data_IF_157515797773
#
_entry.id   IF_157515797773
#
_cell.length_a   1.000
_cell.length_b   1.000
_cell.length_c   1.000
_cell.angle_alpha   90.00
_cell.angle_beta   90.00
_cell.angle_gamma   90.00
#
_symmetry.space_group_name_H-M   'P 1'
#
loop_
_entity.id
_entity.type
_entity.pdbx_description
1 polymer ?
#
# COMPACT_ATOMS: atom_id res chain seq x y z
N UNK A 1 32.93 -20.06 -46.80
CA UNK A 1 33.32 -20.93 -45.88
C UNK A 1 32.08 -20.77 -44.61
N UNK A 2 31.31 -21.78 -44.36
CA UNK A 2 30.22 -22.09 -43.60
C UNK A 2 30.20 -22.38 -42.08
N UNK A 3 29.94 -21.41 -41.19
CA UNK A 3 30.42 -21.67 -40.05
C UNK A 3 29.52 -22.10 -39.35
N UNK A 4 29.50 -23.66 -38.97
CA UNK A 4 28.39 -23.83 -37.98
C UNK A 4 28.34 -23.68 -36.53
N UNK A 5 27.95 -23.25 -36.20
CA UNK A 5 27.72 -23.08 -34.40
C UNK A 5 27.24 -24.46 -33.87
N UNK A 6 28.03 -24.93 -33.54
CA UNK A 6 28.01 -25.95 -32.34
C UNK A 6 27.79 -25.62 -31.04
N UNK A 7 25.68 -25.81 -30.33
CA UNK A 7 25.60 -25.22 -29.58
C UNK A 7 26.18 -26.84 -28.62
N UNK A 8 26.28 -26.30 -27.58
CA UNK A 8 26.60 -26.67 -26.09
C UNK A 8 25.28 -26.96 -25.39
N UNK A 9 25.56 -28.29 -24.96
CA UNK A 9 24.21 -28.92 -24.08
C UNK A 9 23.85 -28.21 -23.15
N UNK A 10 22.60 -27.78 -22.88
CA UNK A 10 22.27 -27.45 -21.72
C UNK A 10 22.07 -28.24 -20.65
N UNK A 11 22.84 -28.25 -19.69
CA UNK A 11 22.49 -29.15 -18.99
C UNK A 11 21.46 -28.40 -18.18
N UNK A 12 20.23 -29.87 -18.37
CA UNK A 12 18.94 -29.53 -17.47
C UNK A 12 19.19 -29.61 -15.80
N UNK A 13 19.21 -28.24 -15.66
CA UNK A 13 19.31 -28.95 -14.18
C UNK A 13 18.08 -29.59 -12.77
N UNK A 14 18.34 -30.00 -12.38
CA UNK A 14 17.41 -31.26 -11.64
C UNK A 14 16.09 -30.53 -11.19
N UNK A 15 14.88 -30.80 -11.27
CA UNK A 15 14.00 -30.24 -10.93
C UNK A 15 13.69 -30.11 -9.16
N UNK A 16 14.33 -28.71 -8.85
CA UNK A 16 14.13 -28.43 -7.66
C UNK A 16 12.63 -28.69 -6.97
N UNK A 17 12.37 -30.01 -6.04
CA UNK A 17 11.18 -29.43 -5.30
C UNK A 17 10.43 -28.44 -5.10
N UNK A 18 9.69 -27.86 -6.37
CA UNK A 18 8.81 -26.58 -6.13
C UNK A 18 8.34 -26.27 -4.90
N UNK A 19 8.52 -24.84 -4.54
CA UNK A 19 7.73 -24.60 -3.28
C UNK A 19 6.30 -24.40 -4.09
N UNK A 20 5.16 -25.08 -3.36
CA UNK A 20 3.73 -24.82 -3.42
C UNK A 20 3.19 -23.19 -4.22
N UNK A 21 2.57 -23.45 -4.94
CA UNK A 21 2.36 -22.37 -5.31
C UNK A 21 1.10 -22.50 -6.12
N UNK A 22 -0.26 -21.20 -5.77
CA UNK A 22 -1.59 -21.40 -6.42
C UNK A 22 -1.64 -21.78 -7.72
N UNK A 23 -2.67 -22.71 -8.51
CA UNK A 23 -2.67 -22.43 -9.98
C UNK A 23 -2.90 -21.35 -10.75
N UNK A 24 -2.74 -21.33 -11.66
CA UNK A 24 -3.71 -20.30 -12.70
C UNK A 24 -4.96 -20.23 -12.68
N UNK A 25 -5.93 -19.45 -12.49
CA UNK A 25 -7.16 -19.04 -12.46
C UNK A 25 -8.03 -19.03 -11.24
N UNK A 26 -9.29 -19.80 -11.01
CA UNK A 26 -9.57 -19.80 -9.82
C UNK A 26 -9.41 -19.98 -8.43
N UNK A 27 -8.43 -21.05 -8.77
CA UNK A 27 -7.70 -20.93 -7.40
C UNK A 27 -6.46 -19.96 -7.19
N UNK A 28 -5.66 -19.23 -7.99
CA UNK A 28 -5.37 -18.11 -7.66
C UNK A 28 -5.64 -17.10 -7.09
N UNK A 29 -7.37 -16.90 -7.79
CA UNK A 29 -8.13 -15.65 -7.27
C UNK A 29 -8.38 -15.75 -6.25
N UNK A 30 -8.79 -17.11 -5.33
CA UNK A 30 -9.69 -17.40 -4.85
C UNK A 30 -8.34 -17.27 -3.18
N UNK A 31 -7.38 -17.56 -3.48
CA UNK A 31 -6.14 -17.62 -2.45
C UNK A 31 -5.77 -15.90 -2.11
N UNK A 32 -5.77 -15.03 -3.55
CA UNK A 32 -5.47 -13.71 -3.39
C UNK A 32 -6.80 -12.62 -2.63
N UNK A 33 -7.51 -13.47 -3.32
CA UNK A 33 -8.98 -12.52 -2.39
C UNK A 33 -9.01 -12.91 -1.04
N UNK A 34 -8.83 -14.12 -0.58
CA UNK A 34 -8.44 -14.50 1.08
C UNK A 34 -7.53 -13.50 1.59
N UNK A 35 -6.10 -13.61 1.06
CA UNK A 35 -5.21 -13.06 1.34
C UNK A 35 -5.47 -11.38 1.40
N UNK A 36 -6.29 -10.57 0.78
CA UNK A 36 -6.54 -9.43 0.97
C UNK A 36 -7.49 -8.90 1.86
N UNK A 37 -8.56 -9.98 2.41
CA UNK A 37 -9.62 -9.77 3.26
C UNK A 37 -8.39 -9.98 4.76
N UNK A 38 -7.85 -11.06 4.82
CA UNK A 38 -6.68 -10.70 6.06
C UNK A 38 -5.77 -9.66 5.98
N UNK A 39 -5.25 -9.46 5.04
CA UNK A 39 -4.44 -8.02 4.73
C UNK A 39 -5.53 -6.99 5.51
N UNK A 40 -6.66 -6.56 5.01
CA UNK A 40 -7.87 -5.58 5.06
C UNK A 40 -8.14 -5.45 6.65
N UNK A 41 -8.08 -7.07 7.32
CA UNK A 41 -8.60 -7.12 8.67
C UNK A 41 -7.46 -6.66 9.46
N UNK A 42 -6.13 -7.27 8.90
CA UNK A 42 -5.12 -6.30 10.07
C UNK A 42 -5.35 -5.00 9.73
N UNK A 43 -5.15 -3.83 8.46
CA UNK A 43 -5.26 -2.60 8.31
C UNK A 43 -6.43 -2.45 9.25
N UNK A 44 -7.69 -2.59 9.54
CA UNK A 44 -8.67 -2.43 10.19
C UNK A 44 -8.44 -2.57 11.58
N UNK A 45 -7.85 -3.23 12.28
CA UNK A 45 -6.98 -3.71 13.52
C UNK A 45 -5.87 -2.62 13.85
N UNK A 46 -5.12 -2.38 12.88
CA UNK A 46 -4.37 -1.01 12.96
C UNK A 46 -5.35 0.35 13.55
N UNK A 47 -6.13 0.39 12.44
CA UNK A 47 -7.02 1.93 12.52
C UNK A 47 -7.64 1.78 13.61
N UNK A 48 -8.30 0.59 13.98
CA UNK A 48 -8.92 0.59 15.62
C UNK A 48 -7.56 0.98 16.65
N UNK A 49 -6.68 0.40 16.75
CA UNK A 49 -5.70 0.57 17.50
C UNK A 49 -5.31 2.11 17.54
N UNK A 50 -5.03 2.76 16.71
CA UNK A 50 -5.00 3.98 16.88
C UNK A 50 -6.37 4.98 17.22
N UNK A 51 -7.57 4.45 16.94
CA UNK A 51 -8.34 5.02 17.28
C UNK A 51 -8.84 5.84 18.92
N UNK A 52 -8.21 4.16 19.49
CA UNK A 52 -8.11 3.56 20.62
C UNK A 52 -6.96 4.36 21.64
N UNK A 53 -5.85 4.19 21.09
CA UNK A 53 -4.62 4.87 21.66
C UNK A 53 -4.42 7.17 21.69
N UNK A 54 -5.01 7.31 20.27
CA UNK A 54 -5.34 8.59 19.99
C UNK A 54 -6.78 9.68 20.47
N UNK A 55 -7.61 8.66 21.45
CA UNK A 55 -9.20 8.72 22.03
C UNK A 55 -9.84 8.89 21.01
N UNK A 56 -9.44 9.15 19.77
CA UNK A 56 -10.47 9.75 18.55
C UNK A 56 -11.62 8.14 18.21
N UNK A 57 -12.69 8.83 18.21
CA UNK A 57 -13.78 7.56 18.25
C UNK A 57 -14.66 7.58 16.72
N UNK A 58 -14.43 6.31 16.39
CA UNK A 58 -14.82 5.86 15.14
C UNK A 58 -16.17 5.69 15.23
N UNK A 59 -16.81 5.99 14.57
CA UNK A 59 -18.64 5.73 14.41
C UNK A 59 -18.82 5.18 12.79
N UNK A 60 -20.34 5.26 12.98
CA UNK A 60 -20.64 5.14 11.50
C UNK A 60 -20.82 6.27 10.69
N UNK A 61 -20.84 7.45 11.02
CA UNK A 61 -21.14 8.86 10.40
C UNK A 61 -19.67 9.14 9.85
N UNK A 62 -18.71 8.96 10.92
CA UNK A 62 -17.70 9.53 9.98
C UNK A 62 -16.65 8.22 9.96
N UNK A 63 -16.74 6.54 10.20
CA UNK A 63 -15.98 5.48 9.82
C UNK A 63 -15.28 5.89 8.50
N UNK A 64 -16.30 6.48 7.36
CA UNK A 64 -16.08 6.97 6.10
C UNK A 64 -14.76 7.53 5.31
N UNK A 65 -14.26 8.30 6.52
CA UNK A 65 -13.64 9.41 6.59
C UNK A 65 -12.64 8.91 7.13
N UNK A 66 -12.67 8.03 8.28
CA UNK A 66 -11.38 7.70 8.62
C UNK A 66 -11.19 6.29 7.69
N UNK A 67 -11.60 5.99 6.97
CA UNK A 67 -11.71 5.21 5.40
C UNK A 67 -10.65 5.50 4.71
N UNK A 68 -10.96 6.75 3.98
CA UNK A 68 -10.39 7.89 3.18
C UNK A 68 -8.97 8.30 3.70
N UNK A 69 -9.18 8.23 5.54
CA UNK A 69 -8.16 8.80 6.03
C UNK A 69 -6.62 7.63 5.76
N UNK A 70 -6.92 6.38 5.81
CA UNK A 70 -5.89 5.67 6.04
C UNK A 70 -5.70 5.05 4.26
N UNK A 71 -6.74 5.47 3.81
CA UNK A 71 -6.15 5.10 1.88
C UNK A 71 -5.32 6.60 1.53
N UNK A 72 -5.60 7.93 2.18
CA UNK A 72 -4.42 9.12 2.04
C UNK A 72 -3.28 8.69 2.15
N UNK A 73 -3.01 7.53 3.87
CA UNK A 73 -1.60 7.71 4.32
C UNK A 73 -0.97 6.58 3.76
N UNK A 74 -1.88 5.59 3.73
CA UNK A 74 -0.73 3.80 3.23
C UNK A 74 -0.93 3.54 1.67
N UNK A 75 -1.50 4.61 0.75
CA UNK A 75 -1.39 3.83 -0.49
C UNK A 75 -1.53 5.23 -1.59
N UNK A 76 -2.44 5.93 -1.32
CA UNK A 76 -2.22 7.40 -1.98
C UNK A 76 -0.98 8.27 -2.16
N UNK A 77 -0.52 8.69 -0.69
CA UNK A 77 0.67 9.75 -0.63
C UNK A 77 2.17 8.52 -0.93
N UNK A 78 2.48 7.38 -0.40
CA UNK A 78 3.09 7.09 -0.74
C UNK A 78 2.90 6.68 -2.26
N UNK A 79 2.12 6.32 -2.93
CA UNK A 79 1.68 6.37 -4.06
C UNK A 79 2.12 7.51 -5.36
N UNK A 80 2.13 8.82 -4.82
CA UNK A 80 2.38 9.60 -5.65
C UNK A 80 3.95 9.95 -5.85
N UNK A 81 5.20 9.24 -5.31
CA UNK A 81 6.37 9.20 -5.71
C UNK A 81 6.72 7.56 -5.97
N UNK A 82 6.09 6.98 -5.20
CA UNK A 82 6.26 5.45 -5.71
C UNK A 82 5.22 4.69 -6.01
N UNK A 83 4.50 4.80 -7.12
CA UNK A 83 3.60 3.90 -7.86
C UNK A 83 3.70 2.44 -7.67
N UNK A 84 2.25 2.03 -7.26
CA UNK A 84 2.34 0.30 -7.71
C UNK A 84 3.21 0.37 -8.70
N UNK A 85 4.31 -1.05 -8.63
CA UNK A 85 5.18 -1.76 -9.68
C UNK A 85 5.03 -3.25 -9.74
N UNK A 86 4.45 -3.25 -11.29
CA UNK A 86 4.53 -4.48 -11.45
C UNK A 86 5.41 -5.96 -11.77
N UNK A 87 5.16 -6.90 -11.25
CA UNK A 87 6.74 -7.70 -11.14
C UNK A 87 7.30 -7.70 -12.55
N UNK A 88 8.70 -7.53 -11.73
CA UNK A 88 9.78 -7.75 -13.26
C UNK A 88 10.30 -5.73 -13.79
N UNK A 89 9.70 -4.96 -13.12
CA UNK A 89 10.24 -3.66 -13.11
C UNK A 89 11.13 -3.25 -12.34
N UNK A 90 12.11 -2.64 -13.02
CA UNK A 90 13.27 -2.07 -11.96
C UNK A 90 12.99 -1.57 -10.85
N UNK A 91 13.29 -2.10 -10.08
CA UNK A 91 13.15 -1.34 -8.74
C UNK A 91 14.76 -1.14 -7.82
N UNK A 92 14.34 0.08 -7.04
CA UNK A 92 15.68 0.63 -5.75
C UNK A 92 15.94 -0.15 -5.23
N UNK A 93 16.44 0.07 -4.29
CA UNK A 93 16.90 -0.61 -2.54
C UNK A 93 15.53 -0.84 -1.46
N UNK A 94 15.21 -2.42 -1.45
CA UNK A 94 14.09 -2.69 -1.15
C UNK A 94 14.30 -2.28 0.59
N UNK A 95 14.90 -2.46 0.86
CA UNK A 95 15.04 -1.99 2.34
C UNK A 95 14.55 -0.01 2.67
N UNK A 96 15.46 0.75 1.74
CA UNK A 96 15.50 1.94 1.15
C UNK A 96 14.23 2.53 1.25
N UNK A 97 13.21 1.59 -0.09
CA UNK A 97 11.88 1.61 -0.32
C UNK A 97 10.82 1.60 1.00
N UNK A 98 11.28 0.26 1.51
CA UNK A 98 10.21 0.03 2.76
C UNK A 98 10.71 1.35 3.97
N UNK A 99 11.48 1.49 4.32
CA UNK A 99 12.08 2.78 5.22
C UNK A 99 10.76 3.89 4.80
N UNK A 100 11.14 4.23 3.40
CA UNK A 100 11.15 5.67 2.97
C UNK A 100 9.35 5.54 3.10
N UNK A 101 9.05 4.54 2.55
CA UNK A 101 7.33 3.96 2.92
C UNK A 101 6.33 3.95 4.06
N UNK A 102 7.01 3.61 4.74
CA UNK A 102 6.61 3.44 6.17
C UNK A 102 6.68 4.98 6.78
N UNK A 103 7.76 5.80 6.48
CA UNK A 103 8.07 7.07 6.59
C UNK A 103 7.04 7.94 6.37
N UNK A 104 6.43 7.73 4.74
CA UNK A 104 5.43 8.55 4.24
C UNK A 104 4.12 7.73 5.11
N UNK A 105 3.85 7.18 5.37
CA UNK A 105 2.54 6.53 6.14
C UNK A 105 2.24 7.07 7.58
N UNK A 106 3.73 7.30 8.13
CA UNK A 106 3.72 7.78 9.63
C UNK A 106 3.57 9.67 9.38
N UNK A 107 4.38 10.36 8.58
CA UNK A 107 4.23 11.64 8.46
C UNK A 107 2.96 12.28 8.12
N UNK A 108 2.19 11.35 7.01
CA UNK A 108 0.71 11.22 6.21
C UNK A 108 -0.27 11.10 7.27
N UNK A 109 -0.13 10.09 8.67
CA UNK A 109 -0.79 9.91 9.39
C UNK A 109 -0.56 11.01 10.82
N UNK A 110 0.50 11.23 11.07
CA UNK A 110 0.58 12.43 11.92
C UNK A 110 -0.35 13.66 11.23
N UNK A 111 -0.03 13.98 10.50
CA UNK A 111 -0.63 15.46 9.38
C UNK A 111 -1.86 15.26 9.82
N UNK A 112 -2.39 13.84 9.19
CA UNK A 112 -4.11 13.79 9.15
C UNK A 112 -4.51 13.93 10.62
N UNK A 113 -3.90 13.51 11.62
CA UNK A 113 -4.44 13.61 13.11
C UNK A 113 -4.19 15.03 13.38
N UNK A 114 -3.21 16.09 12.77
CA UNK A 114 -2.95 17.23 13.32
C UNK A 114 -4.02 18.41 12.66
N UNK A 115 -3.92 17.74 11.91
CA UNK A 115 -5.76 18.45 10.80
C UNK A 115 -6.77 18.09 11.07
N UNK A 116 -7.00 17.01 12.35
CA UNK A 116 -8.39 16.65 12.79
C UNK A 116 -7.99 17.18 14.28
N UNK A 117 -7.46 16.65 15.03
CA UNK A 117 -7.28 17.16 16.44
C UNK A 117 -6.95 18.86 17.29
N UNK A 118 -6.21 19.68 15.72
CA UNK A 118 -5.60 20.80 16.14
C UNK A 118 -6.36 21.80 15.65
N UNK A 119 -6.37 22.76 16.32
CA UNK A 119 -7.14 23.91 15.71
C UNK A 119 -6.38 25.15 15.26
N UNK A 120 -4.99 25.21 15.73
CA UNK A 120 -4.20 26.03 15.98
C UNK A 120 -3.39 26.27 14.41
N UNK A 121 -2.89 27.68 13.99
CA UNK A 121 -2.85 27.76 13.08
C UNK A 121 -1.14 27.08 12.77
N UNK A 122 -0.47 26.93 14.02
CA UNK A 122 0.84 26.18 13.72
C UNK A 122 0.83 25.09 13.60
N UNK A 123 -0.15 23.93 13.76
CA UNK A 123 -0.71 22.94 14.02
C UNK A 123 -1.02 22.26 12.35
N UNK A 124 -1.87 23.52 11.29
CA UNK A 124 -1.84 23.06 9.93
C UNK A 124 -0.71 23.53 9.43
N UNK A 125 -0.10 24.19 9.61
CA UNK A 125 1.28 24.21 8.83
C UNK A 125 1.78 23.24 8.98
N UNK A 126 2.29 22.50 9.72
CA UNK A 126 3.19 21.30 10.73
C UNK A 126 2.70 20.32 9.82
N UNK A 127 1.62 20.39 9.93
CA UNK A 127 0.68 19.40 8.95
C UNK A 127 0.97 19.62 7.43
N UNK A 128 0.84 20.42 6.70
CA UNK A 128 1.18 20.53 5.35
C UNK A 128 2.77 20.07 5.42
N UNK A 129 3.72 20.39 6.11
CA UNK A 129 5.25 20.68 5.98
C UNK A 129 5.20 18.88 6.35
N UNK A 130 4.86 18.02 7.13
CA UNK A 130 4.77 16.97 7.49
C UNK A 130 4.30 16.31 5.93
N UNK A 131 3.15 16.44 5.29
CA UNK A 131 2.56 15.67 4.03
C UNK A 131 4.15 15.59 2.83
N UNK A 132 4.77 17.03 2.52
CA UNK A 132 5.43 17.47 1.72
C UNK A 132 6.99 16.78 1.79
N UNK A 133 7.18 16.56 3.25
CA UNK A 133 8.60 16.44 3.77
C UNK A 133 9.21 15.04 2.58
N UNK A 134 7.87 13.91 2.58
CA UNK A 134 8.80 12.63 2.22
C UNK A 134 8.45 12.77 0.46
N UNK A 135 7.80 13.72 0.22
CA UNK A 135 8.01 14.15 -1.46
C UNK A 135 9.02 14.52 -1.93
N UNK A 136 9.82 16.01 -0.95
CA UNK A 136 11.06 16.58 -1.31
C UNK A 136 11.94 15.81 -1.07
N UNK A 137 12.42 14.70 0.32
CA UNK A 137 12.89 13.88 -0.06
C UNK A 137 13.40 13.10 -1.03
N UNK A 138 12.23 12.40 -1.92
CA UNK A 138 12.14 11.51 -3.01
C UNK A 138 11.86 10.04 -2.92
N UNK A 139 11.31 9.02 -3.33
CA UNK A 139 10.95 7.87 -3.22
C UNK A 139 12.72 7.14 -3.81
N UNK A 140 13.17 6.13 -2.88
CA UNK A 140 14.08 5.73 -3.98
C UNK A 140 13.85 5.19 -5.29
N UNK A 141 14.95 5.48 -5.75
CA UNK A 141 14.83 5.17 -7.46
C UNK A 141 15.27 4.36 -8.18
N UNK A 142 15.48 3.46 -9.00
CA UNK A 142 16.10 2.19 -9.33
C UNK A 142 17.29 2.54 -10.22
N UNK A 143 18.12 1.97 -10.14
CA UNK A 143 19.93 2.59 -10.90
C UNK A 143 19.48 2.73 -12.40
N UNK A 144 18.20 2.07 -13.04
CA UNK A 144 17.87 2.23 -14.34
C UNK A 144 16.23 2.30 -14.70
N UNK A 145 16.22 3.34 -15.40
CA UNK A 145 14.43 3.44 -15.50
C UNK A 145 13.96 2.19 -16.71
N UNK A 146 14.92 1.57 -17.48
CA UNK A 146 14.60 0.82 -18.51
C UNK A 146 13.70 -0.96 -18.26
N UNK A 147 12.46 -0.03 -18.22
CA UNK A 147 11.70 -1.70 -18.07
C UNK A 147 11.10 -1.92 -19.90
N UNK A 148 11.00 -3.47 -19.84
CA UNK A 148 10.40 -4.13 -20.67
C UNK A 148 9.39 -4.36 -20.77
N UNK A 149 8.49 -3.57 -19.59
CA UNK A 149 6.60 -3.51 -19.29
C UNK A 149 6.25 -2.38 -20.02
N UNK A 150 5.19 -2.40 -20.81
CA UNK A 150 4.48 -0.96 -21.33
C UNK A 150 4.16 -0.13 -20.46
N UNK A 151 4.53 0.84 -20.58
CA UNK A 151 4.08 1.86 -19.86
C UNK A 151 2.41 2.26 -19.61
N UNK A 152 1.41 1.82 -20.53
CA UNK A 152 0.33 2.09 -20.39
C UNK A 152 -0.22 0.44 -19.25
N UNK A 153 0.20 -0.59 -19.62
CA UNK A 153 0.29 -1.40 -18.69
C UNK A 153 0.13 -0.89 -17.20
N UNK A 154 1.93 -0.78 -17.06
CA UNK A 154 2.08 -0.03 -15.63
C UNK A 154 1.79 0.90 -15.27
N UNK A 155 0.44 2.21 -16.08
CA UNK A 155 -0.29 2.87 -15.61
C UNK A 155 -1.59 2.62 -15.44
N UNK A 156 -1.96 1.37 -16.11
CA UNK A 156 -3.35 0.69 -15.99
C UNK A 156 -3.59 0.35 -14.75
N UNK A 157 -2.20 -1.00 -14.14
CA UNK A 157 -1.92 -1.69 -12.66
C UNK A 157 -2.14 -0.80 -11.99
N UNK A 158 -1.30 0.52 -11.57
CA UNK A 158 -1.30 1.10 -10.53
C UNK A 158 -2.95 2.19 -10.79
N UNK A 159 -3.58 2.57 -11.29
CA UNK A 159 -4.97 3.17 -11.53
C UNK A 159 -5.64 2.06 -10.87
N UNK A 160 -5.35 1.02 -11.51
CA UNK A 160 -6.50 -0.22 -10.46
C UNK A 160 -6.02 -0.69 -9.21
N UNK A 161 -4.84 -0.37 -9.10
CA UNK A 161 -4.43 -1.03 -7.63
C UNK A 161 -4.60 0.10 -6.67
N UNK A 162 -5.09 1.16 -6.71
CA UNK A 162 -5.43 2.70 -6.40
C UNK A 162 -6.73 2.34 -6.10
N UNK A 163 -7.19 1.66 -7.06
CA UNK A 163 -8.89 2.15 -7.20
C UNK A 163 -9.85 0.83 -6.11
N UNK A 164 -8.97 -0.65 -6.38
CA UNK A 164 -9.23 -1.65 -5.24
C UNK A 164 -8.49 -1.37 -3.75
N UNK A 165 -7.51 -0.74 -3.59
CA UNK A 165 -7.19 -0.01 -2.10
C UNK A 165 -8.33 0.69 -1.53
N UNK A 166 -8.87 1.93 -2.84
CA UNK A 166 -9.42 2.98 -2.36
C UNK A 166 -10.78 2.45 -1.49
N UNK A 167 -11.69 1.04 -2.29
CA UNK A 167 -12.68 0.65 -2.27
C UNK A 167 -12.87 -0.17 -0.94
N UNK A 168 -11.23 -1.05 -0.40
CA UNK A 168 -10.94 -1.87 0.23
C UNK A 168 -10.84 -1.41 1.55
N UNK A 169 -10.49 0.34 1.81
CA UNK A 169 -10.21 1.27 2.83
C UNK A 169 -11.77 2.05 3.47
N UNK A 170 -12.56 2.07 2.05
CA UNK A 170 -14.06 2.28 2.48
C UNK A 170 -14.92 1.74 3.19
N UNK A 171 -14.67 0.10 3.04
CA UNK A 171 -15.14 -0.64 3.51
C UNK A 171 -14.35 -1.42 4.65
N UNK A 172 -13.15 -0.70 5.10
CA UNK A 172 -12.36 -1.18 6.36
C UNK A 172 -13.38 0.11 6.90
N UNK A 173 -13.24 1.18 6.37
CA UNK A 173 -13.84 2.34 7.64
C UNK A 173 -14.91 2.44 7.83
N UNK A 174 -16.06 2.10 7.20
CA UNK A 174 -17.45 1.37 6.71
C UNK A 174 -17.75 0.56 8.12
N UNK A 175 -17.30 -0.49 7.64
CA UNK A 175 -17.10 -1.69 8.70
C UNK A 175 -17.03 -1.24 10.34
N UNK A 176 -15.87 -0.78 10.55
CA UNK A 176 -15.10 -0.65 11.64
C UNK A 176 -15.72 0.33 12.22
N UNK A 177 -16.90 1.42 11.59
CA UNK A 177 -17.50 2.17 12.24
C UNK A 177 -18.50 1.86 12.32
N UNK A 178 -19.21 0.55 12.14
CA UNK A 178 -20.24 -0.08 12.73
C UNK A 178 -20.19 -1.11 13.47
N UNK A 179 -18.95 -1.51 13.89
CA UNK A 179 -18.30 -2.20 14.76
C UNK A 179 -17.98 -1.42 16.34
N UNK A 180 -17.40 -0.39 16.11
CA UNK A 180 -16.83 -0.10 17.25
C UNK A 180 -18.01 0.36 17.78
N UNK A 181 -19.36 1.23 17.00
CA UNK A 181 -20.64 1.88 18.43
C UNK A 181 -21.12 0.52 18.64
N UNK A 182 -21.30 -0.67 18.03
CA UNK A 182 -21.49 -1.83 18.59
C UNK A 182 -21.35 -2.70 19.72
N UNK A 183 -19.71 -2.31 19.95
CA UNK A 183 -18.63 -3.25 20.94
C UNK A 183 -18.24 -2.38 21.85
N UNK A 184 -17.61 -0.62 21.44
CA UNK A 184 -16.99 0.04 22.36
C UNK A 184 -17.76 0.87 22.55
N UNK A 185 -18.77 0.34 23.84
CA UNK A 185 -19.92 1.24 24.37
C UNK A 185 -18.91 1.93 25.39
N UNK A 186 -19.47 3.92 25.17
CA UNK A 186 -18.55 4.43 26.55
C UNK A 186 -18.43 3.85 27.91
N UNK A 187 -17.06 3.52 27.96
CA UNK A 187 -16.49 3.74 29.65
C UNK A 187 -17.04 5.30 29.63
#
# INVERSE_FOLDING_TARGET
TTTTTQSAPVTEAAPEEGAWAPADGAERTFYTFIASIVAAAGFAAVLAGISIVSGIRITPRNGLLWGIAGFLAVHLAPAASLPPELPGMPAGDLLARQAWWVGTIVATGLAIWLFTQRNEMWAKVAAVILVALPHIIGAPMPPTHESGVPAVLSAQFAANTLAVAALMWLAIGGFLGFAMDRFVKEA
#
